data_IF_022343700994
#
_entry.id   IF_022343700994
#
_cell.length_a   1.000
_cell.length_b   1.000
_cell.length_c   1.000
_cell.angle_alpha   90.00
_cell.angle_beta   90.00
_cell.angle_gamma   90.00
#
_symmetry.space_group_name_H-M   'P 1'
#
loop_
_entity.id
_entity.type
_entity.pdbx_description
1 polymer ?
#
# COMPACT_ATOMS: atom_id res chain seq x y z
N UNK A 1 8.91 5.42 14.24
CA UNK A 1 7.26 4.15 14.98
C UNK A 1 6.19 5.01 14.85
N UNK A 2 4.90 4.82 14.00
CA UNK A 2 3.95 5.37 13.70
C UNK A 2 3.08 4.49 14.39
N UNK A 3 1.59 5.02 15.00
CA UNK A 3 0.46 4.09 15.16
C UNK A 3 -0.49 4.21 13.78
N UNK A 4 -1.00 2.95 13.80
CA UNK A 4 -1.66 2.72 12.34
C UNK A 4 -2.77 1.73 12.84
N UNK A 5 -4.03 2.35 12.43
CA UNK A 5 -5.41 1.76 12.14
C UNK A 5 -5.69 0.90 11.02
N UNK A 6 -5.70 -0.53 11.11
CA UNK A 6 -5.91 -1.24 9.92
C UNK A 6 -7.19 -2.00 9.94
N UNK A 7 -7.99 -1.37 9.19
CA UNK A 7 -9.63 -1.96 9.24
C UNK A 7 -10.00 -3.08 8.00
N UNK A 8 -9.73 -3.98 8.39
CA UNK A 8 -10.32 -5.50 7.57
C UNK A 8 -9.06 -5.92 7.61
N UNK A 9 -9.64 -7.36 8.10
CA UNK A 9 -8.52 -8.45 8.09
C UNK A 9 -8.60 -9.58 6.69
N UNK A 10 -8.62 -9.42 5.36
CA UNK A 10 -9.12 -9.97 4.94
C UNK A 10 -7.58 -9.88 4.14
N UNK A 11 -7.17 -11.09 2.96
CA UNK A 11 -5.75 -11.40 2.75
C UNK A 11 -4.99 -9.81 2.49
N UNK A 12 -5.03 -8.49 2.24
CA UNK A 12 -4.29 -7.99 2.01
C UNK A 12 -4.49 -7.16 3.14
N UNK A 13 -5.28 -7.01 4.29
CA UNK A 13 -5.65 -6.15 5.47
C UNK A 13 -4.37 -7.05 6.75
N UNK A 14 -4.44 -8.39 6.58
CA UNK A 14 -3.51 -9.19 7.06
C UNK A 14 -2.20 -9.28 6.83
N UNK A 15 -1.79 -9.21 5.58
CA UNK A 15 -0.36 -8.77 5.32
C UNK A 15 0.30 -7.56 5.85
N UNK A 16 -0.44 -6.62 5.49
CA UNK A 16 -0.52 -5.16 5.57
C UNK A 16 -0.43 -4.73 7.35
N UNK A 17 -0.95 -5.64 8.12
CA UNK A 17 -0.69 -5.44 9.79
C UNK A 17 0.19 -6.16 9.91
N UNK A 18 1.01 -7.76 9.05
CA UNK A 18 1.91 -8.13 9.89
C UNK A 18 3.18 -7.47 9.32
N UNK A 19 3.17 -6.74 8.36
CA UNK A 19 4.48 -5.89 7.74
C UNK A 19 4.51 -5.02 8.72
N UNK A 20 3.52 -3.90 8.78
CA UNK A 20 3.48 -3.19 9.79
C UNK A 20 4.56 -3.33 11.37
N UNK A 21 3.42 -4.44 11.61
CA UNK A 21 4.36 -5.13 12.94
C UNK A 21 6.10 -5.71 12.60
N UNK A 22 6.37 -6.28 11.84
CA UNK A 22 7.47 -6.25 11.24
C UNK A 22 8.75 -4.94 11.05
N UNK A 23 8.12 -4.12 11.05
CA UNK A 23 8.45 -2.56 10.76
C UNK A 23 8.84 -1.99 11.76
N UNK A 24 7.83 -2.81 13.50
CA UNK A 24 7.82 -1.82 14.80
C UNK A 24 7.22 -0.60 14.62
N UNK A 25 6.01 -0.92 13.70
CA UNK A 25 4.64 -0.09 14.28
C UNK A 25 3.58 -0.45 14.96
N UNK A 26 3.03 0.56 15.97
CA UNK A 26 1.98 0.27 16.69
C UNK A 26 1.00 -0.11 15.56
N UNK A 27 0.20 -1.21 15.43
CA UNK A 27 -0.66 -1.90 15.08
C UNK A 27 -1.95 -2.37 16.36
N UNK A 28 -3.39 -1.40 15.61
CA UNK A 28 -4.73 -1.79 15.75
C UNK A 28 -5.47 -2.41 14.73
N UNK A 29 -5.49 -3.65 14.84
CA UNK A 29 -6.43 -4.49 13.66
C UNK A 29 -7.91 -4.61 13.87
N UNK A 30 -8.58 -4.63 12.90
CA UNK A 30 -9.91 -4.90 13.36
C UNK A 30 -11.16 -5.41 11.97
N UNK A 31 -11.67 -5.92 12.45
CA UNK A 31 -11.99 -6.97 11.59
C UNK A 31 -13.87 -7.02 12.10
N UNK A 32 -15.06 -7.50 11.47
CA UNK A 32 -16.43 -7.98 11.84
C UNK A 32 -16.60 -9.32 11.98
N UNK A 33 -15.71 -10.09 11.25
CA UNK A 33 -15.33 -11.19 11.39
C UNK A 33 -14.41 -11.95 12.51
N UNK A 34 -14.78 -12.94 13.77
CA UNK A 34 -13.74 -13.16 14.45
C UNK A 34 -12.97 -14.35 14.39
N UNK A 35 -13.40 -15.13 13.45
CA UNK A 35 -12.06 -16.29 12.83
C UNK A 35 -10.69 -15.26 12.43
N UNK A 36 -10.95 -13.83 11.41
CA UNK A 36 -9.87 -13.56 11.12
C UNK A 36 -8.94 -12.30 12.19
N UNK A 37 -9.62 -11.81 13.31
CA UNK A 37 -9.29 -11.38 14.04
C UNK A 37 -8.11 -12.27 14.82
N UNK A 38 -8.38 -13.56 14.89
CA UNK A 38 -8.07 -14.68 15.84
C UNK A 38 -6.53 -15.01 14.96
N UNK A 39 -6.83 -14.94 13.70
CA UNK A 39 -5.68 -15.36 12.62
C UNK A 39 -4.69 -14.24 12.66
N UNK A 40 -4.77 -12.91 12.94
CA UNK A 40 -4.01 -11.69 13.20
C UNK A 40 -3.49 -11.69 14.22
N UNK A 41 -3.93 -12.19 15.68
CA UNK A 41 -3.40 -12.27 16.56
C UNK A 41 -1.93 -12.64 17.29
N UNK A 42 -1.47 -13.54 15.96
CA UNK A 42 0.06 -13.73 16.25
C UNK A 42 0.78 -12.51 16.00
N UNK A 43 0.66 -11.66 14.74
CA UNK A 43 1.01 -10.92 14.36
C UNK A 43 0.97 -9.65 14.94
N UNK A 44 -0.10 -8.98 15.57
CA UNK A 44 -0.64 -7.36 16.21
C UNK A 44 -0.78 -7.73 17.35
N UNK A 45 -0.28 -6.51 18.31
CA UNK A 45 -0.77 -6.62 19.49
C UNK A 45 -2.05 -6.01 20.56
N UNK A 46 -2.51 -5.72 19.12
CA UNK A 46 -4.04 -4.94 19.29
C UNK A 46 -4.94 -5.09 18.77
N UNK A 47 -6.09 -6.30 18.44
CA UNK A 47 -7.08 -6.87 17.00
C UNK A 47 -8.33 -6.48 18.08
N UNK A 48 -9.04 -6.24 17.86
CA UNK A 48 -10.61 -6.21 18.15
C UNK A 48 -11.67 -6.70 16.97
N UNK A 49 -12.76 -7.30 17.27
CA UNK A 49 -14.22 -7.49 16.38
C UNK A 49 -15.20 -6.53 16.37
N UNK A 50 -14.80 -5.85 15.53
CA UNK A 50 -16.44 -5.07 15.55
C UNK A 50 -16.43 -4.49 13.96
N UNK A 51 -17.59 -3.69 13.72
CA UNK A 51 -18.33 -2.77 12.79
C UNK A 51 -17.79 -1.46 12.68
N UNK A 52 -16.86 -1.65 11.21
CA UNK A 52 -16.39 -0.11 11.38
C UNK A 52 -17.07 0.53 10.44
N UNK A 53 -18.44 0.12 10.02
CA UNK A 53 -19.43 1.15 9.55
C UNK A 53 -20.78 1.77 10.88
N UNK A 54 -20.35 0.74 11.94
CA UNK A 54 -21.00 1.87 12.72
C UNK A 54 -19.85 3.14 13.62
N UNK A 55 -20.30 4.30 13.20
CA UNK A 55 -19.58 5.45 14.12
C UNK A 55 -19.27 5.21 15.52
N UNK A 56 -19.88 4.97 16.31
CA UNK A 56 -20.06 4.74 17.76
C UNK A 56 -18.67 3.86 18.15
N UNK A 57 -18.89 2.40 17.20
CA UNK A 57 -17.89 1.38 17.80
C UNK A 57 -16.27 2.05 16.71
N UNK A 58 -15.95 3.49 15.48
CA UNK A 58 -15.30 3.69 15.17
C UNK A 58 -14.68 4.96 16.29
N UNK A 59 -15.74 5.52 16.72
CA UNK A 59 -15.42 6.47 17.61
C UNK A 59 -14.44 6.16 19.01
N UNK A 60 -15.19 4.93 19.24
CA UNK A 60 -14.40 4.49 20.86
C UNK A 60 -12.71 4.34 20.68
N UNK A 61 -12.49 3.61 19.31
CA UNK A 61 -11.04 3.58 18.88
C UNK A 61 -10.01 4.53 19.18
N UNK A 62 -10.87 5.29 19.09
CA UNK A 62 -10.01 6.88 19.28
C UNK A 62 -9.34 7.48 17.89
N UNK A 63 -10.17 7.38 16.99
CA UNK A 63 -9.03 7.45 15.21
C UNK A 63 -8.57 8.64 15.25
N UNK A 64 -8.48 9.43 16.14
CA UNK A 64 -7.45 10.62 16.07
C UNK A 64 -6.34 10.43 16.30
N UNK A 65 -6.18 9.36 17.42
CA UNK A 65 -5.20 9.12 17.87
C UNK A 65 -3.90 8.82 16.74
N UNK A 66 -4.40 7.57 15.88
CA UNK A 66 -3.78 7.35 15.08
C UNK A 66 -2.96 8.03 13.59
N UNK A 67 -1.62 7.70 12.96
CA UNK A 67 -1.10 8.40 12.33
C UNK A 67 -1.96 8.06 10.78
N UNK A 68 -2.16 6.86 10.74
CA UNK A 68 -2.79 6.46 9.46
C UNK A 68 -4.11 5.71 9.75
N UNK A 69 -4.89 5.37 8.75
CA UNK A 69 -6.19 4.90 9.07
C UNK A 69 -6.16 4.05 7.88
N UNK A 70 -5.78 2.54 7.55
CA UNK A 70 -5.72 1.86 6.19
C UNK A 70 -7.17 1.22 6.21
N UNK A 71 -7.95 1.65 5.35
CA UNK A 71 -9.03 0.42 4.49
C UNK A 71 -8.69 -0.43 4.14
N UNK A 72 -8.74 -1.44 4.39
CA UNK A 72 -8.47 -2.83 3.70
C UNK A 72 -9.62 -3.67 2.96
N UNK A 73 -10.75 -3.07 3.47
CA UNK A 73 -12.15 -3.08 2.76
C UNK A 73 -12.27 -3.67 1.13
N UNK A 74 -12.45 -4.86 0.73
CA UNK A 74 -12.10 -4.96 -1.08
C UNK A 74 -13.17 -5.67 -1.37
N UNK A 75 -14.14 -6.12 -0.53
CA UNK A 75 -15.30 -7.18 -0.88
C UNK A 75 -16.24 -6.45 -0.98
N UNK A 76 -16.44 -5.56 -0.20
CA UNK A 76 -18.02 -4.96 -0.06
C UNK A 76 -17.38 -3.63 -0.08
N UNK A 77 -17.94 -3.28 -1.06
CA UNK A 77 -17.80 -1.50 -1.97
C UNK A 77 -18.90 -0.95 -1.02
N UNK A 78 -19.46 -1.01 -0.49
CA UNK A 78 -20.49 -0.07 0.43
C UNK A 78 -19.46 -0.11 1.85
N UNK A 79 -19.34 -0.63 2.40
CA UNK A 79 -19.01 -0.42 4.20
C UNK A 79 -17.12 -0.28 3.83
N UNK A 80 -16.46 -0.04 2.80
CA UNK A 80 -15.24 0.18 1.97
C UNK A 80 -15.67 2.14 2.19
N UNK A 81 -16.70 2.74 1.15
CA UNK A 81 -16.88 3.98 1.23
C UNK A 81 -17.48 4.39 2.73
N UNK A 82 -18.42 3.88 3.07
CA UNK A 82 -19.03 4.02 4.45
C UNK A 82 -17.86 3.90 5.76
N UNK A 83 -16.71 3.04 5.92
CA UNK A 83 -15.62 3.37 6.57
C UNK A 83 -14.92 4.20 6.80
N UNK A 84 -14.73 4.44 4.87
CA UNK A 84 -13.44 5.69 4.93
C UNK A 84 -14.05 7.48 5.00
N UNK A 85 -15.50 7.57 4.83
CA UNK A 85 -16.01 8.67 4.71
C UNK A 85 -16.23 8.65 6.81
N UNK A 86 -16.54 8.15 7.42
CA UNK A 86 -17.19 7.85 9.17
C UNK A 86 -15.47 8.35 9.69
N UNK A 87 -14.34 7.70 9.33
CA UNK A 87 -12.69 8.02 9.45
C UNK A 87 -12.10 9.46 9.23
N UNK A 88 -12.81 9.69 7.94
CA UNK A 88 -12.65 11.55 7.81
C UNK A 88 -13.58 12.08 9.10
N UNK A 89 -14.55 12.16 8.90
CA UNK A 89 -15.62 12.96 9.39
C UNK A 89 -15.14 12.51 11.52
N UNK A 90 -14.72 11.46 11.72
CA UNK A 90 -14.02 11.61 13.25
C UNK A 90 -12.26 11.88 13.37
N UNK A 91 -11.99 12.38 12.22
CA UNK A 91 -10.62 13.55 12.22
C UNK A 91 -10.05 12.57 12.09
N UNK A 92 -9.53 11.27 11.27
CA UNK A 92 -8.54 10.77 11.41
C UNK A 92 -7.32 11.49 10.35
N UNK A 93 -6.36 11.50 10.74
CA UNK A 93 -5.36 12.50 10.12
C UNK A 93 -4.47 12.08 8.39
N UNK A 94 -4.60 10.58 8.37
CA UNK A 94 -4.13 10.19 7.21
C UNK A 94 -5.12 8.96 6.79
N UNK A 95 -5.81 8.63 5.54
CA UNK A 95 -6.73 7.67 5.16
C UNK A 95 -5.93 7.06 4.06
N UNK A 96 -5.80 5.63 4.15
CA UNK A 96 -5.37 5.18 2.82
C UNK A 96 -6.82 3.74 2.58
N UNK A 97 -7.19 4.01 1.25
CA UNK A 97 -8.21 2.98 1.46
C UNK A 97 -8.28 2.11 0.01
N UNK A 98 -7.99 0.74 0.37
CA UNK A 98 -8.10 -0.24 -1.00
C UNK A 98 -8.95 -0.17 -1.64
N UNK A 99 -8.78 -0.08 -2.93
CA UNK A 99 -9.91 -0.23 -4.17
C UNK A 99 -9.56 -1.41 -4.60
N UNK A 100 -10.89 -1.79 -5.37
CA UNK A 100 -10.45 -3.33 -6.04
C UNK A 100 -11.20 -3.22 -7.77
N UNK A 101 -11.33 -1.55 -8.38
CA UNK A 101 -11.67 -1.22 -9.32
C UNK A 101 -11.61 0.36 -9.61
N UNK A 102 -11.35 0.95 -10.73
CA UNK A 102 -11.11 2.15 -11.40
C UNK A 102 -12.17 3.07 -10.11
N UNK A 103 -13.42 2.84 -10.69
CA UNK A 103 -14.11 3.19 -10.29
C UNK A 103 -14.61 3.58 -8.81
N UNK A 104 -14.50 2.40 -7.93
CA UNK A 104 -13.91 2.61 -7.03
C UNK A 104 -12.95 3.23 -6.10
N UNK A 105 -11.93 3.30 -6.62
CA UNK A 105 -11.08 4.28 -6.09
C UNK A 105 -11.32 5.94 -6.49
N UNK A 106 -12.17 6.11 -7.76
CA UNK A 106 -12.82 7.30 -7.80
C UNK A 106 -13.55 7.86 -6.51
N UNK A 107 -14.14 7.08 -6.14
CA UNK A 107 -15.39 7.30 -4.88
C UNK A 107 -14.67 7.50 -3.61
N UNK A 108 -14.03 6.32 -3.55
CA UNK A 108 -13.00 6.58 -2.20
C UNK A 108 -11.79 7.75 -1.68
N UNK A 109 -11.62 8.63 -3.19
CA UNK A 109 -11.04 9.56 -3.07
C UNK A 109 -11.63 10.59 -3.08
N UNK A 110 -13.43 10.69 -3.50
CA UNK A 110 -14.33 11.48 -3.31
C UNK A 110 -14.97 11.29 -2.10
N UNK A 111 -14.80 10.34 -1.25
CA UNK A 111 -15.42 10.43 -0.15
C UNK A 111 -14.29 10.28 1.42
N UNK A 112 -13.09 10.87 0.96
CA UNK A 112 -12.46 11.36 1.91
C UNK A 112 -11.20 10.25 2.41
N UNK A 113 -10.80 9.50 1.56
CA UNK A 113 -9.41 8.64 1.58
C UNK A 113 -8.51 9.99 0.69
N UNK A 114 -7.22 9.60 1.64
CA UNK A 114 -5.78 10.62 1.32
C UNK A 114 -5.39 9.86 0.01
N UNK A 115 -5.17 8.52 -0.01
CA UNK A 115 -4.64 8.13 -1.06
C UNK A 115 -5.89 6.69 -0.92
N UNK A 116 -5.44 6.05 -2.30
CA UNK A 116 -5.70 4.65 -2.41
C UNK A 116 -4.88 3.62 -3.17
N UNK A 117 -5.06 2.84 -2.72
CA UNK A 117 -3.97 1.27 -2.87
C UNK A 117 -4.96 0.58 -3.93
N UNK A 118 -4.46 0.13 -5.48
CA UNK A 118 -4.96 -1.07 -6.09
C UNK A 118 -3.90 -1.94 -6.25
N UNK A 119 -3.90 -3.23 -5.13
CA UNK A 119 -3.03 -3.79 -5.09
C UNK A 119 -2.96 -4.83 -6.55
N UNK A 120 -4.18 -5.50 -7.06
CA UNK A 120 -3.44 -6.07 -8.20
C UNK A 120 -3.47 -5.46 -8.96
N UNK A 121 -3.68 -4.05 -9.69
CA UNK A 121 -3.02 -3.40 -10.78
C UNK A 121 -1.92 -3.01 -10.90
N UNK A 122 -1.46 -2.62 -9.75
CA UNK A 122 -0.32 -2.73 -9.06
C UNK A 122 0.64 -3.42 -9.38
N UNK A 123 0.32 -5.07 -8.57
CA UNK A 123 1.31 -5.96 -8.98
C UNK A 123 1.44 -6.36 -10.30
N UNK A 124 0.29 -6.46 -11.35
CA UNK A 124 -0.02 -6.86 -12.32
C UNK A 124 0.77 -5.99 -13.51
N UNK A 125 0.77 -4.59 -13.32
CA UNK A 125 1.60 -4.17 -13.89
C UNK A 125 3.07 -4.50 -13.62
N UNK A 126 3.98 -4.27 -12.34
CA UNK A 126 5.02 -5.01 -11.89
C UNK A 126 4.95 -6.00 -12.01
N UNK A 127 4.49 -7.38 -12.31
CA UNK A 127 4.74 -8.30 -13.35
C UNK A 127 4.64 -8.89 -14.57
N UNK A 128 4.11 -7.95 -15.65
CA UNK A 128 4.45 -7.61 -16.54
C UNK A 128 5.28 -6.93 -17.27
N UNK A 129 6.30 -6.24 -16.67
CA UNK A 129 7.04 -5.20 -16.53
C UNK A 129 8.77 -6.24 -16.42
N UNK A 130 8.28 -7.11 -15.28
CA UNK A 130 9.23 -7.53 -14.61
C UNK A 130 9.93 -8.81 -15.30
N UNK A 131 8.81 -9.12 -15.80
CA UNK A 131 8.95 -10.65 -16.55
C UNK A 131 8.67 -10.98 -18.52
N UNK A 132 8.42 -9.85 -18.54
CA UNK A 132 8.26 -9.49 -20.56
C UNK A 132 9.81 -8.60 -20.79
N UNK A 133 10.42 -7.93 -19.85
CA UNK A 133 11.77 -6.69 -20.29
C UNK A 133 12.81 -7.52 -20.05
N UNK A 134 13.76 -7.69 -21.20
CA UNK A 134 15.13 -8.26 -20.54
C UNK A 134 16.16 -7.57 -19.47
N UNK A 135 16.77 -8.03 -18.85
CA UNK A 135 17.70 -7.83 -18.04
C UNK A 135 16.75 -6.69 -16.79
N UNK A 136 15.42 -6.69 -16.74
CA UNK A 136 15.04 -5.73 -15.33
C UNK A 136 15.29 -7.05 -14.17
N UNK A 137 15.56 -6.78 -13.13
CA UNK A 137 15.46 -7.45 -12.44
C UNK A 137 14.41 -6.77 -11.21
N UNK A 138 14.26 -5.65 -11.03
CA UNK A 138 13.41 -4.97 -10.29
C UNK A 138 12.96 -3.26 -10.57
N UNK A 139 11.87 -2.77 -10.55
CA UNK A 139 11.30 -1.67 -10.54
C UNK A 139 10.19 -1.20 -9.97
N UNK A 140 10.27 0.10 -9.43
CA UNK A 140 9.83 1.23 -8.61
C UNK A 140 9.17 2.47 -9.43
N UNK A 141 7.73 1.98 -9.53
CA UNK A 141 7.54 3.39 -10.27
C UNK A 141 6.87 4.49 -9.50
N UNK A 142 7.48 5.28 -9.58
CA UNK A 142 7.24 6.95 -9.16
C UNK A 142 6.21 7.32 -9.40
N UNK A 143 5.63 7.90 -10.65
CA UNK A 143 4.45 8.22 -11.23
C UNK A 143 4.30 8.08 -12.78
N UNK A 144 3.22 8.55 -13.30
CA UNK A 144 3.32 8.22 -14.84
C UNK A 144 4.32 8.24 -15.62
N UNK A 145 5.18 9.08 -15.38
CA UNK A 145 6.73 9.59 -16.37
C UNK A 145 7.70 9.04 -16.01
N UNK A 146 8.15 8.31 -14.75
CA UNK A 146 9.00 8.28 -14.00
C UNK A 146 8.89 7.12 -13.29
N UNK A 147 10.37 5.95 -13.08
CA UNK A 147 10.63 4.73 -12.53
C UNK A 147 11.92 4.69 -12.00
N UNK A 148 12.06 3.79 -11.09
CA UNK A 148 13.59 3.58 -10.67
C UNK A 148 13.97 1.92 -11.02
N UNK A 149 13.98 1.69 -11.92
CA UNK A 149 14.56 0.30 -12.49
C UNK A 149 16.31 -0.27 -12.11
N UNK A 150 15.83 -1.69 -11.05
CA UNK A 150 17.33 -2.34 -10.98
C UNK A 150 17.50 -2.84 -12.95
N UNK A 151 18.65 -3.15 -12.88
CA UNK A 151 18.81 -4.03 -14.15
C UNK A 151 20.47 -5.05 -13.86
N UNK A 152 20.26 -6.23 -14.66
CA UNK A 152 21.57 -6.34 -15.22
C UNK A 152 22.84 -5.80 -15.70
N UNK A 153 23.95 -5.53 -16.20
CA UNK A 153 24.19 -5.01 -16.67
C UNK A 153 24.72 -5.33 -18.34
N UNK A 154 24.27 -5.25 -19.32
CA UNK A 154 24.27 -5.56 -20.81
C UNK A 154 25.77 -6.43 -21.08
N UNK A 155 25.93 -7.26 -21.21
CA UNK A 155 27.68 -7.36 -22.02
C UNK A 155 28.36 -5.90 -23.13
N UNK A 156 27.43 -5.80 -23.48
CA UNK A 156 28.09 -4.45 -24.42
C UNK A 156 28.06 -3.20 -23.70
N UNK A 157 27.61 -3.14 -22.32
CA UNK A 157 28.06 -2.06 -21.64
C UNK A 157 29.94 -2.20 -20.63
N UNK A 158 30.07 -4.09 -20.52
CA UNK A 158 31.10 -3.83 -19.95
C UNK A 158 32.20 -3.30 -20.19
N UNK A 159 33.31 -2.99 -19.30
CA UNK A 159 34.28 -2.24 -19.40
C UNK A 159 34.08 -0.62 -20.05
N UNK A 160 32.90 -0.46 -20.44
CA UNK A 160 32.43 0.77 -21.22
C UNK A 160 32.22 2.36 -19.66
N UNK A 161 32.64 3.33 -19.31
CA UNK A 161 32.14 4.01 -18.65
C UNK A 161 30.84 4.81 -18.98
N UNK A 162 30.34 5.38 -17.90
CA UNK A 162 28.68 5.61 -18.24
C UNK A 162 28.65 7.31 -19.02
N UNK A 163 29.71 7.54 -19.58
CA UNK A 163 30.27 8.26 -20.20
C UNK A 163 30.19 8.43 -21.57
N UNK A 164 30.99 7.53 -21.70
CA UNK A 164 31.27 6.16 -23.15
C UNK A 164 29.67 5.58 -23.35
N UNK A 165 29.07 5.30 -22.70
CA UNK A 165 27.44 5.18 -22.88
C UNK A 165 26.69 5.53 -23.28
N UNK A 166 26.94 7.35 -23.09
CA UNK A 166 25.58 7.90 -23.36
C UNK A 166 24.42 8.06 -22.88
N UNK A 167 24.37 7.21 -21.55
CA UNK A 167 22.64 6.78 -21.26
C UNK A 167 21.99 8.13 -21.02
N UNK A 168 22.53 9.21 -20.73
CA UNK A 168 21.66 10.67 -20.22
C UNK A 168 20.94 11.02 -21.47
N UNK A 169 21.74 10.92 -22.36
CA UNK A 169 20.92 11.38 -23.67
C UNK A 169 19.90 10.58 -24.34
N UNK A 170 19.94 9.10 -24.34
CA UNK A 170 19.32 8.14 -24.97
C UNK A 170 17.92 8.02 -23.79
N UNK A 171 18.02 8.43 -22.70
CA UNK A 171 16.59 8.15 -21.82
C UNK A 171 16.54 8.83 -21.20
N UNK A 172 17.34 9.64 -20.77
CA UNK A 172 16.53 10.92 -19.32
C UNK A 172 16.91 10.45 -17.77
N UNK A 173 18.02 9.37 -18.05
CA UNK A 173 18.48 8.74 -17.24
C UNK A 173 19.33 9.15 -16.08
N UNK A 174 18.95 8.85 -14.60
CA UNK A 174 20.13 9.18 -13.37
C UNK A 174 20.42 7.52 -13.39
N UNK A 175 21.92 7.39 -13.83
CA UNK A 175 22.49 6.15 -12.81
C UNK A 175 23.06 6.61 -11.46
N UNK A 176 22.54 5.42 -10.91
CA UNK A 176 23.45 5.07 -9.55
C UNK A 176 24.06 3.83 -9.61
N UNK A 177 25.62 3.77 -9.53
CA UNK A 177 26.18 2.36 -9.62
C UNK A 177 25.92 1.84 -7.67
N UNK A 178 25.74 1.39 -7.55
CA UNK A 178 25.86 -0.01 -6.00
C UNK A 178 27.52 -0.18 -6.60
N UNK A 179 28.42 -0.04 -5.73
CA UNK A 179 29.75 -1.28 -5.70
C UNK A 179 29.13 -2.15 -4.74
N UNK A 180 29.72 -3.34 -4.56
CA UNK A 180 29.91 -4.43 -4.44
C UNK A 180 31.07 -4.80 -3.55
#
# INVERSE_FOLDING_TARGET
MKSVLVVGLGRFGRHVAMKLDELKHEVMAVDIQEDRVDAALPYVENAQIGDCTNAEFLSSLGVRNFDVCIVAIGDNFQSSLETTSLLKELGARFVVSRAARDVHAKFLLRNGADEVVYPERQLATWTAVRYTADHILDYIELNEEYGIFELTVPAEWAGKSVGQLDVRTVSYTHLRAHET
#
